data_IF_030366826909
#
_entry.id   IF_030366826909
#
_cell.length_a   1.000
_cell.length_b   1.000
_cell.length_c   1.000
_cell.angle_alpha   90.00
_cell.angle_beta   90.00
_cell.angle_gamma   90.00
#
_symmetry.space_group_name_H-M   'P 1'
#
loop_
_entity.id
_entity.type
_entity.pdbx_description
1 polymer ?
#
# COMPACT_ATOMS: atom_id res chain seq x y z
N UNK A 1 -12.46 2.13 -46.11
CA UNK A 1 -14.01 2.19 -46.73
C UNK A 1 -14.28 3.53 -46.45
N UNK A 2 -14.58 3.88 -44.89
CA UNK A 2 -15.02 5.30 -45.31
C UNK A 2 -14.54 6.70 -45.63
N UNK A 3 -13.41 6.35 -45.68
CA UNK A 3 -12.60 7.40 -45.85
C UNK A 3 -12.80 7.50 -47.64
N UNK A 4 -12.83 6.50 -48.42
CA UNK A 4 -13.43 6.69 -49.62
C UNK A 4 -14.71 6.81 -50.19
N UNK A 5 -15.26 6.52 -48.92
CA UNK A 5 -16.91 7.12 -49.28
C UNK A 5 -16.90 8.61 -49.09
N UNK A 6 -16.76 9.44 -48.36
CA UNK A 6 -16.39 10.50 -47.67
C UNK A 6 -15.89 11.08 -49.17
N UNK A 7 -14.72 10.67 -49.67
CA UNK A 7 -13.81 11.47 -51.02
C UNK A 7 -15.74 11.67 -52.25
N UNK A 8 -16.31 10.93 -52.36
CA UNK A 8 -16.96 10.27 -53.51
C UNK A 8 -18.58 10.94 -53.39
N UNK A 9 -18.84 11.55 -52.14
CA UNK A 9 -19.71 12.60 -52.20
C UNK A 9 -19.23 14.35 -51.59
N UNK A 10 -18.35 14.42 -51.72
CA UNK A 10 -17.67 16.29 -51.81
C UNK A 10 -18.64 16.78 -52.85
N UNK A 11 -19.76 17.30 -52.57
CA UNK A 11 -20.18 18.63 -53.47
C UNK A 11 -18.65 19.56 -53.93
N UNK A 12 -19.07 19.89 -55.24
CA UNK A 12 -17.37 20.23 -56.28
C UNK A 12 -17.63 22.02 -55.56
N UNK A 13 -18.32 22.64 -55.11
CA UNK A 13 -19.03 23.56 -55.23
C UNK A 13 -18.40 24.03 -53.57
N UNK A 14 -18.05 23.12 -52.68
CA UNK A 14 -17.26 23.89 -51.08
C UNK A 14 -16.01 24.07 -51.19
N UNK A 15 -15.67 25.39 -50.50
CA UNK A 15 -14.46 26.25 -50.26
C UNK A 15 -13.93 25.72 -49.30
N UNK A 16 -12.30 25.88 -49.72
CA UNK A 16 -11.72 25.21 -48.86
C UNK A 16 -11.79 25.21 -47.33
N UNK A 17 -12.42 26.33 -46.79
CA UNK A 17 -12.53 26.22 -45.47
C UNK A 17 -13.49 25.24 -44.81
N UNK A 18 -14.63 25.19 -45.67
CA UNK A 18 -16.17 24.43 -45.39
C UNK A 18 -15.49 22.80 -45.16
N UNK A 19 -14.43 22.52 -46.13
CA UNK A 19 -13.91 21.20 -46.35
C UNK A 19 -13.32 20.74 -45.35
N UNK A 20 -12.53 21.86 -44.49
CA UNK A 20 -11.48 22.17 -43.45
C UNK A 20 -12.15 21.95 -41.91
N UNK A 21 -13.23 22.37 -42.16
CA UNK A 21 -14.45 22.53 -40.99
C UNK A 21 -15.10 21.26 -40.62
N UNK A 22 -15.64 20.51 -41.91
CA UNK A 22 -16.38 19.55 -41.63
C UNK A 22 -15.36 18.57 -41.14
N UNK A 23 -14.26 18.00 -41.72
CA UNK A 23 -12.93 17.29 -41.62
C UNK A 23 -12.62 17.16 -40.08
N UNK A 24 -12.67 18.50 -39.50
CA UNK A 24 -12.33 19.07 -38.13
C UNK A 24 -13.46 18.31 -37.44
N UNK A 25 -14.88 18.47 -37.22
CA UNK A 25 -15.93 17.85 -37.02
C UNK A 25 -15.67 16.13 -36.91
N UNK A 26 -15.90 15.94 -37.92
CA UNK A 26 -16.25 14.46 -38.61
C UNK A 26 -14.62 13.69 -37.52
N UNK A 27 -13.60 14.45 -37.21
CA UNK A 27 -12.78 13.80 -36.72
C UNK A 27 -12.84 13.48 -35.48
N UNK A 28 -13.41 14.83 -34.52
CA UNK A 28 -14.07 14.86 -33.55
C UNK A 28 -14.98 14.17 -33.14
N UNK A 29 -16.49 13.87 -33.93
CA UNK A 29 -16.94 13.39 -33.95
C UNK A 29 -16.54 11.72 -33.77
N UNK A 30 -15.72 10.89 -34.29
CA UNK A 30 -15.43 9.27 -34.40
C UNK A 30 -14.20 9.35 -32.86
N UNK A 31 -13.52 10.35 -32.75
CA UNK A 31 -13.00 10.23 -31.50
C UNK A 31 -13.64 10.15 -30.29
N UNK A 32 -15.09 11.15 -30.64
CA UNK A 32 -16.00 10.81 -29.20
C UNK A 32 -16.73 9.65 -29.15
N UNK A 33 -16.66 9.14 -30.52
CA UNK A 33 -17.53 7.77 -30.86
C UNK A 33 -16.46 6.48 -30.12
N UNK A 34 -15.19 6.21 -30.61
CA UNK A 34 -14.57 5.48 -30.63
C UNK A 34 -14.20 5.68 -28.68
N UNK A 35 -14.14 6.84 -27.77
CA UNK A 35 -13.66 6.35 -26.80
C UNK A 35 -15.10 6.04 -25.95
N UNK A 36 -16.01 6.78 -26.14
CA UNK A 36 -17.33 5.97 -25.73
C UNK A 36 -17.86 4.45 -26.05
N UNK A 37 -17.41 3.75 -26.82
CA UNK A 37 -17.16 2.49 -27.46
C UNK A 37 -15.89 1.69 -26.58
N UNK A 38 -14.97 2.46 -26.10
CA UNK A 38 -14.06 2.01 -25.54
C UNK A 38 -14.11 2.07 -24.07
N UNK A 39 -15.44 2.71 -23.48
CA UNK A 39 -15.80 2.53 -22.49
C UNK A 39 -16.93 2.00 -21.48
N UNK A 40 -17.61 1.48 -23.09
CA UNK A 40 -18.72 0.68 -22.83
C UNK A 40 -18.09 -0.71 -22.71
N UNK A 41 -17.30 -1.01 -23.53
CA UNK A 41 -16.37 -2.41 -23.97
C UNK A 41 -15.55 -2.92 -22.52
N UNK A 42 -14.86 -1.43 -21.83
CA UNK A 42 -14.68 -1.86 -20.57
C UNK A 42 -15.73 -1.52 -19.45
N UNK A 43 -17.06 -1.40 -19.08
CA UNK A 43 -17.78 -1.65 -18.59
C UNK A 43 -18.24 -3.24 -18.80
N UNK A 44 -18.25 -3.71 -19.70
CA UNK A 44 -19.12 -5.44 -19.92
C UNK A 44 -18.04 -5.75 -19.47
N UNK A 45 -16.23 -5.59 -19.77
CA UNK A 45 -15.51 -6.69 -19.03
C UNK A 45 -15.46 -6.51 -18.06
N UNK A 46 -15.43 -5.18 -17.32
CA UNK A 46 -15.51 -5.93 -16.12
C UNK A 46 -17.07 -6.32 -15.27
N UNK A 47 -18.01 -6.11 -15.79
CA UNK A 47 -19.29 -6.57 -15.48
C UNK A 47 -18.88 -8.43 -15.32
N UNK A 48 -18.29 -8.73 -16.87
CA UNK A 48 -17.94 -10.22 -16.90
C UNK A 48 -17.21 -10.92 -15.52
N UNK A 49 -15.81 -9.84 -15.45
CA UNK A 49 -14.98 -10.29 -14.70
C UNK A 49 -15.65 -10.18 -12.99
N UNK A 50 -16.71 -9.00 -12.96
CA UNK A 50 -17.66 -9.77 -11.44
C UNK A 50 -18.51 -10.49 -10.91
N UNK A 51 -19.25 -10.90 -12.53
CA UNK A 51 -19.63 -12.39 -12.58
C UNK A 51 -19.04 -13.50 -12.36
N UNK A 52 -17.45 -13.54 -12.74
CA UNK A 52 -17.13 -14.40 -12.60
C UNK A 52 -16.51 -14.95 -11.45
N UNK A 53 -16.10 -13.59 -10.64
CA UNK A 53 -15.85 -13.78 -9.46
C UNK A 53 -16.83 -14.22 -7.93
N UNK A 54 -18.20 -13.68 -8.52
CA UNK A 54 -19.22 -14.09 -8.24
C UNK A 54 -19.65 -15.66 -7.84
N UNK A 55 -19.33 -16.05 -9.00
CA UNK A 55 -19.88 -17.80 -9.49
C UNK A 55 -18.53 -18.50 -8.57
N UNK A 56 -17.46 -17.91 -8.24
CA UNK A 56 -16.31 -18.68 -7.36
C UNK A 56 -16.25 -18.07 -5.85
N UNK A 57 -16.87 -18.25 -5.30
CA UNK A 57 -16.91 -18.17 -3.57
C UNK A 57 -16.21 -18.53 -2.81
N UNK A 58 -15.50 -19.07 -3.32
CA UNK A 58 -14.20 -19.98 -2.91
C UNK A 58 -12.91 -19.27 -2.85
N UNK A 59 -12.93 -18.07 -3.72
CA UNK A 59 -11.42 -17.60 -4.05
C UNK A 59 -11.68 -16.49 -2.93
N UNK A 60 -11.38 -17.02 -1.22
CA UNK A 60 -11.06 -15.90 -0.42
C UNK A 60 -9.60 -14.86 -1.05
N UNK A 61 -9.38 -14.47 -1.73
CA UNK A 61 -8.25 -14.09 -2.21
C UNK A 61 -8.38 -13.11 -3.22
N UNK A 62 -9.76 -12.85 -3.58
CA UNK A 62 -10.50 -11.56 -4.68
C UNK A 62 -9.48 -10.55 -4.37
N UNK A 63 -9.45 -9.43 -4.52
CA UNK A 63 -9.29 -7.69 -4.47
C UNK A 63 -10.86 -7.33 -4.54
N UNK A 64 -10.63 -6.60 -3.98
CA UNK A 64 -11.99 -5.05 -3.67
C UNK A 64 -11.57 -4.95 -4.77
N UNK A 65 -12.55 -4.46 -5.80
CA UNK A 65 -12.79 -3.67 -6.69
C UNK A 65 -12.57 -2.16 -6.45
N UNK A 66 -11.67 -1.46 -7.45
CA UNK A 66 -11.40 0.22 -7.08
C UNK A 66 -10.74 0.56 -8.53
N UNK A 67 -11.88 2.03 -8.84
CA UNK A 67 -11.64 2.71 -9.60
C UNK A 67 -9.87 2.88 -9.71
N UNK A 68 -9.70 3.20 -11.43
CA UNK A 68 -8.06 3.56 -11.86
C UNK A 68 -7.67 4.61 -11.20
N UNK A 69 -8.66 5.48 -10.70
CA UNK A 69 -7.63 6.81 -10.12
C UNK A 69 -7.73 6.45 -8.56
N UNK A 70 -8.22 5.56 -7.70
CA UNK A 70 -8.19 5.01 -6.37
C UNK A 70 -6.66 4.32 -6.81
N UNK A 71 -6.53 3.62 -7.58
CA UNK A 71 -5.44 2.44 -7.62
C UNK A 71 -4.38 3.46 -8.27
N UNK A 72 -4.56 4.42 -9.16
CA UNK A 72 -3.25 4.97 -9.21
C UNK A 72 -2.76 6.14 -7.85
N UNK A 73 -3.48 6.40 -7.10
CA UNK A 73 -3.28 7.32 -5.73
C UNK A 73 -2.54 6.51 -4.61
N UNK A 74 -3.22 4.69 -4.48
CA UNK A 74 -2.77 3.80 -3.93
C UNK A 74 -1.21 3.58 -4.29
N UNK A 75 -1.08 3.36 -5.30
CA UNK A 75 0.55 2.92 -5.77
C UNK A 75 1.15 4.21 -6.18
N UNK A 76 0.61 5.14 -5.83
CA UNK A 76 1.73 6.44 -5.82
C UNK A 76 1.87 6.99 -4.62
N UNK A 77 1.14 7.05 -3.78
CA UNK A 77 1.13 7.28 -1.94
C UNK A 77 2.41 6.50 -1.49
N UNK A 78 2.28 4.76 -1.67
CA UNK A 78 3.56 4.28 -1.12
C UNK A 78 4.27 3.60 -2.25
N UNK A 79 4.35 4.57 -3.30
CA UNK A 79 5.72 3.95 -4.29
C UNK A 79 6.16 5.59 -4.05
N UNK A 80 6.30 6.52 -3.00
CA UNK A 80 6.93 8.05 -2.58
C UNK A 80 7.36 7.31 -0.82
N UNK A 81 6.71 6.38 -0.47
CA UNK A 81 6.72 5.53 0.64
C UNK A 81 7.97 4.39 0.36
N UNK A 82 8.65 4.19 -0.64
CA UNK A 82 9.57 3.88 -1.11
C UNK A 82 11.14 4.31 -0.84
N UNK A 83 10.76 5.69 -1.63
CA UNK A 83 11.71 6.78 -1.39
C UNK A 83 12.39 7.26 -0.73
N UNK A 84 10.76 7.84 0.55
CA UNK A 84 11.36 8.15 1.92
C UNK A 84 11.96 7.07 2.66
N UNK A 85 11.40 5.36 2.65
CA UNK A 85 12.42 4.45 3.15
C UNK A 85 13.81 4.76 2.89
N UNK A 86 14.05 4.58 1.62
CA UNK A 86 15.58 5.07 1.27
C UNK A 86 16.55 6.24 1.87
N UNK A 87 15.51 7.03 1.89
CA UNK A 87 15.81 8.61 2.15
C UNK A 87 16.42 8.16 3.96
N UNK A 88 15.36 7.63 4.48
CA UNK A 88 15.14 7.16 5.85
C UNK A 88 16.66 6.53 6.11
N UNK A 89 16.91 4.98 5.34
CA UNK A 89 18.46 4.48 5.63
C UNK A 89 19.97 5.39 5.34
N UNK A 90 19.77 6.16 4.74
CA UNK A 90 20.77 7.28 4.45
C UNK A 90 20.94 7.89 5.96
N UNK A 91 20.00 8.54 6.35
CA UNK A 91 19.85 9.41 7.18
C UNK A 91 20.11 8.45 8.99
N UNK A 92 19.24 7.14 9.33
CA UNK A 92 19.85 6.56 10.13
C UNK A 92 21.98 5.71 9.93
N UNK A 93 22.17 5.80 8.77
CA UNK A 93 23.25 5.00 8.77
C UNK A 93 24.43 6.25 9.31
N UNK A 94 24.04 7.55 8.84
CA UNK A 94 25.02 8.18 9.34
C UNK A 94 25.15 8.81 10.33
N UNK A 95 23.46 7.70 11.51
CA UNK A 95 24.20 7.65 13.17
C UNK A 95 24.42 6.61 13.75
N UNK A 96 24.78 5.56 12.89
CA UNK A 96 24.80 4.29 13.57
C UNK A 96 26.60 4.24 14.32
N UNK A 97 26.66 3.77 15.11
CA UNK A 97 27.43 3.32 16.04
C UNK A 97 28.19 2.36 16.37
N UNK A 98 27.58 1.07 16.28
CA UNK A 98 27.69 -0.20 16.79
C UNK A 98 26.56 -1.09 15.97
N UNK A 99 27.18 -2.61 15.91
CA UNK A 99 27.19 -3.49 14.97
C UNK A 99 25.35 -3.78 14.68
N UNK A 100 25.02 -3.75 16.78
CA UNK A 100 24.15 -3.70 16.90
C UNK A 100 22.64 -2.46 16.16
N UNK A 101 23.04 -1.36 16.48
CA UNK A 101 22.15 -0.56 15.47
C UNK A 101 22.19 -0.29 14.27
N UNK A 102 23.56 -0.91 13.79
CA UNK A 102 23.50 -1.11 11.87
C UNK A 102 22.32 -2.41 11.39
N UNK A 103 22.31 -3.51 12.46
CA UNK A 103 21.87 -4.64 11.95
C UNK A 103 20.17 -4.17 12.31
N UNK A 104 19.69 -3.53 13.72
CA UNK A 104 18.44 -2.86 13.61
C UNK A 104 17.53 -1.56 12.72
N UNK A 105 19.04 -0.46 12.02
CA UNK A 105 18.36 -0.04 11.30
C UNK A 105 18.14 -0.94 9.70
N UNK A 106 18.62 -2.19 9.46
CA UNK A 106 18.91 -2.71 8.00
C UNK A 106 17.37 -3.20 8.28
N UNK A 107 17.41 -3.87 9.34
CA UNK A 107 16.06 -4.72 9.42
C UNK A 107 14.64 -3.86 9.52
N UNK A 108 15.03 -2.34 9.91
CA UNK A 108 13.76 -1.75 10.33
C UNK A 108 13.40 -1.23 8.61
N UNK A 109 14.41 -0.47 7.78
CA UNK A 109 14.85 -0.21 6.65
C UNK A 109 14.01 -1.34 5.41
N UNK A 110 14.13 -2.67 5.49
CA UNK A 110 13.52 -3.46 5.16
C UNK A 110 12.27 -3.93 5.11
N UNK A 111 11.59 -3.81 6.48
CA UNK A 111 10.52 -3.55 6.63
C UNK A 111 9.68 -2.41 6.06
N UNK A 112 10.18 -1.55 5.95
CA UNK A 112 9.47 -0.06 4.97
C UNK A 112 9.61 -0.02 3.96
N UNK A 113 11.00 -0.50 3.17
CA UNK A 113 10.77 -1.00 1.87
C UNK A 113 9.92 -1.64 1.72
N UNK A 114 10.13 -2.99 1.94
CA UNK A 114 8.81 -4.23 1.62
C UNK A 114 7.63 -4.04 1.53
N UNK A 115 7.65 -3.04 2.87
CA UNK A 115 5.91 -3.14 2.61
C UNK A 115 5.65 -1.70 1.93
N UNK A 116 6.01 -0.98 1.59
CA UNK A 116 5.76 0.01 0.18
C UNK A 116 5.82 -0.48 -1.09
N UNK A 117 6.56 -1.18 -1.37
CA UNK A 117 7.18 -1.75 -3.01
C UNK A 117 6.08 -2.43 -2.76
N UNK A 118 5.76 -3.77 -2.05
CA UNK A 118 4.73 -4.40 -1.94
C UNK A 118 3.13 -4.55 -2.46
N UNK A 119 2.87 -3.34 -1.53
CA UNK A 119 1.56 -2.37 -1.62
C UNK A 119 1.92 -1.38 -2.80
N UNK A 120 2.73 -0.60 -3.49
CA UNK A 120 2.49 0.01 -4.50
C UNK A 120 2.45 -1.12 -5.68
N UNK A 121 3.06 -2.23 -5.54
CA UNK A 121 2.63 -2.82 -7.08
C UNK A 121 1.41 -3.87 -6.68
N UNK A 122 0.75 -3.77 -5.46
CA UNK A 122 -0.47 -4.49 -5.68
C UNK A 122 -0.94 -3.70 -6.00
N UNK A 123 -1.47 -2.32 -5.82
CA UNK A 123 -2.03 -1.60 -6.31
C UNK A 123 -1.78 -1.13 -8.41
N UNK A 124 -0.43 -1.35 -8.58
CA UNK A 124 0.01 -1.03 -10.02
C UNK A 124 -0.64 -2.27 -10.61
N UNK A 125 -0.87 -3.55 -10.53
CA UNK A 125 -1.55 -4.21 -10.77
C UNK A 125 -2.65 -4.43 -11.74
N UNK A 126 -3.41 -5.03 -12.78
CA UNK A 126 -5.00 -4.68 -13.44
C UNK A 126 -6.31 -5.38 -12.45
N UNK A 127 -7.00 -5.05 -12.62
CA UNK A 127 -7.84 -5.81 -11.42
C UNK A 127 -8.02 -7.16 -11.92
N UNK A 128 -8.18 -8.36 -11.25
CA UNK A 128 -8.68 -9.65 -12.43
C UNK A 128 -7.22 -10.61 -12.37
N UNK A 129 -6.24 -9.83 -12.49
CA UNK A 129 -5.27 -10.65 -12.77
C UNK A 129 -4.84 -11.98 -11.70
N UNK A 130 -4.18 -12.65 -12.50
CA UNK A 130 -3.41 -14.00 -11.23
C UNK A 130 -2.73 -13.20 -10.39
N UNK A 131 -1.81 -11.88 -10.90
CA UNK A 131 -0.34 -11.22 -10.13
C UNK A 131 -0.89 -10.33 -9.19
N UNK A 132 -2.26 -9.74 -9.40
CA UNK A 132 -2.81 -8.53 -8.25
C UNK A 132 -3.24 -9.47 -7.16
N UNK A 133 -3.71 -10.67 -7.44
CA UNK A 133 -4.18 -11.77 -6.45
C UNK A 133 -2.87 -12.05 -5.65
N UNK A 134 -1.83 -12.51 -6.42
CA UNK A 134 -0.59 -12.90 -5.57
C UNK A 134 -0.08 -11.68 -4.88
N UNK A 135 0.16 -10.39 -5.47
CA UNK A 135 0.56 -9.10 -4.73
C UNK A 135 -0.26 -8.80 -3.72
N UNK A 136 -1.69 -9.17 -3.51
CA UNK A 136 -2.29 -8.83 -2.21
C UNK A 136 -2.21 -9.67 -1.27
N UNK A 137 -1.62 -10.85 -1.25
CA UNK A 137 -0.87 -11.92 -0.11
C UNK A 137 0.16 -11.02 0.11
N UNK A 138 1.66 -10.58 -0.70
CA UNK A 138 2.39 -10.07 -0.28
C UNK A 138 2.25 -8.31 0.24
N UNK A 139 1.59 -7.61 -0.03
CA UNK A 139 1.12 -6.18 0.93
C UNK A 139 0.32 -6.54 2.20
N UNK A 140 -0.43 -7.27 2.30
CA UNK A 140 -1.24 -7.58 3.53
C UNK A 140 0.08 -8.28 4.57
N UNK A 141 1.01 -9.22 3.88
CA UNK A 141 1.93 -9.81 4.81
C UNK A 141 2.99 -9.04 4.88
N UNK A 142 3.33 -7.97 4.37
CA UNK A 142 3.93 -6.78 4.77
C UNK A 142 3.77 -5.92 5.47
N UNK A 143 2.66 -6.08 6.15
CA UNK A 143 1.87 -5.32 7.65
C UNK A 143 2.72 -5.79 8.42
N UNK A 144 2.75 -7.57 8.62
CA UNK A 144 3.30 -7.82 9.48
C UNK A 144 5.57 -7.62 9.82
N UNK A 145 5.69 -7.40 8.40
CA UNK A 145 7.16 -7.33 8.43
C UNK A 145 7.69 -5.76 8.93
N UNK A 146 6.26 -5.13 8.38
CA UNK A 146 6.78 -3.44 9.11
C UNK A 146 6.44 -3.00 11.00
N UNK A 147 5.44 -3.69 11.29
CA UNK A 147 5.56 -4.19 12.55
C UNK A 147 6.67 -4.55 13.05
N UNK A 148 7.10 -6.00 12.83
CA UNK A 148 8.20 -6.56 13.40
C UNK A 148 9.72 -5.92 13.53
N UNK A 149 9.65 -5.03 12.35
CA UNK A 149 10.57 -3.96 11.81
C UNK A 149 10.69 -3.11 12.43
N UNK A 150 9.73 -2.38 12.83
CA UNK A 150 9.47 -1.16 13.87
C UNK A 150 10.15 -1.24 15.29
N UNK A 151 9.96 -2.25 15.37
CA UNK A 151 10.46 -2.94 16.78
C UNK A 151 11.93 -3.25 17.07
N UNK A 152 12.39 -3.82 16.07
CA UNK A 152 14.28 -4.11 16.21
C UNK A 152 15.06 -2.69 16.62
N UNK A 153 15.05 -1.77 16.16
CA UNK A 153 16.04 -0.53 17.11
C UNK A 153 15.32 -0.34 18.55
N UNK A 154 13.81 -0.19 18.77
CA UNK A 154 13.14 -0.42 19.87
C UNK A 154 13.87 -1.53 20.95
N UNK A 155 13.77 -2.68 20.31
CA UNK A 155 13.81 -3.56 21.28
C UNK A 155 15.41 -4.58 21.62
N UNK A 156 15.92 -3.97 20.07
CA UNK A 156 17.17 -4.33 20.42
C UNK A 156 18.61 -3.89 20.45
N UNK A 157 18.47 -2.17 20.60
CA UNK A 157 19.20 -1.30 21.05
C UNK A 157 18.59 -0.07 22.00
N UNK A 158 17.31 0.32 22.35
CA UNK A 158 16.96 1.20 23.73
C UNK A 158 16.28 0.00 24.54
N UNK A 159 16.08 -1.23 24.36
CA UNK A 159 15.56 -1.93 25.65
C UNK A 159 16.88 -2.86 26.25
N UNK A 160 17.38 -3.78 24.73
CA UNK A 160 18.53 -4.15 24.84
C UNK A 160 18.68 -5.27 25.49
N UNK A 161 19.93 -5.91 25.91
CA UNK A 161 20.19 -7.08 26.76
C UNK A 161 19.32 -7.95 26.66
N UNK A 162 19.19 -9.48 27.15
CA UNK A 162 18.35 -10.91 26.83
C UNK A 162 16.81 -10.32 26.74
N UNK A 163 16.38 -9.69 27.73
CA UNK A 163 14.51 -9.26 27.12
C UNK A 163 14.69 -8.92 26.09
N UNK A 164 15.48 -7.68 25.68
CA UNK A 164 14.72 -7.44 24.34
C UNK A 164 15.23 -8.69 22.89
N UNK A 165 16.16 -9.39 23.17
CA UNK A 165 16.67 -10.49 22.06
C UNK A 165 15.42 -11.72 22.47
N UNK A 166 15.17 -11.80 23.09
CA UNK A 166 14.09 -12.61 23.62
C UNK A 166 12.75 -11.98 23.19
N UNK A 167 12.06 -11.14 23.47
CA UNK A 167 11.16 -10.61 22.72
C UNK A 167 11.13 -10.23 21.28
N UNK A 168 12.40 -9.85 20.52
CA UNK A 168 12.53 -9.57 19.10
C UNK A 168 12.21 -10.96 18.38
N UNK A 169 12.75 -12.63 19.29
CA UNK A 169 12.67 -13.61 18.58
C UNK A 169 11.47 -14.25 18.34
N UNK A 170 10.37 -13.74 19.67
CA UNK A 170 8.95 -14.53 19.79
C UNK A 170 7.80 -13.40 19.04
N UNK A 171 8.53 -12.06 18.87
CA UNK A 171 7.54 -11.28 18.39
C UNK A 171 7.92 -11.72 16.20
N UNK A 172 9.17 -11.90 16.30
CA UNK A 172 9.32 -12.76 14.67
C UNK A 172 8.61 -14.09 14.60
N UNK A 173 8.75 -14.89 15.59
CA UNK A 173 7.76 -16.52 14.81
C UNK A 173 6.56 -16.22 14.90
N UNK A 174 5.68 -15.25 15.68
CA UNK A 174 4.55 -14.75 15.64
C UNK A 174 4.07 -14.12 14.38
N UNK A 175 4.80 -13.04 13.86
CA UNK A 175 5.15 -12.89 12.09
C UNK A 175 5.14 -13.49 11.53
N UNK A 176 6.07 -14.79 11.35
CA UNK A 176 6.51 -15.74 10.15
C UNK A 176 5.27 -16.73 10.34
N UNK A 177 4.68 -16.57 11.48
CA UNK A 177 3.55 -17.49 11.53
C UNK A 177 2.05 -16.65 10.57
N UNK A 178 1.94 -15.54 11.03
CA UNK A 178 0.75 -14.89 10.46
C UNK A 178 1.18 -14.24 8.67
N UNK A 179 2.62 -14.43 8.55
CA UNK A 179 2.96 -14.81 7.11
C UNK A 179 2.28 -16.07 6.54
N UNK A 180 2.94 -17.13 6.96
CA UNK A 180 2.62 -17.90 6.67
C UNK A 180 1.29 -18.07 6.36
N UNK A 181 0.18 -18.04 7.17
CA UNK A 181 -0.86 -18.34 7.07
C UNK A 181 -1.81 -17.29 6.15
N UNK A 182 -0.91 -16.20 5.83
CA UNK A 182 -1.55 -15.24 4.95
C UNK A 182 -1.23 -15.85 3.29
N UNK A 183 0.13 -16.67 3.32
CA UNK A 183 -0.13 -17.17 2.10
C UNK A 183 -0.41 -18.12 1.63
N UNK A 184 -0.55 -19.54 2.37
CA UNK A 184 -1.40 -20.69 2.22
C UNK A 184 -3.20 -20.16 2.36
N UNK A 185 -3.49 -19.13 2.88
CA UNK A 185 -4.82 -19.18 3.37
C UNK A 185 -5.44 -17.97 2.65
N UNK A 186 -4.56 -16.98 1.73
CA UNK A 186 -4.90 -15.61 1.81
C UNK A 186 -5.44 -15.20 2.26
N UNK A 187 -5.24 -13.64 2.34
CA UNK A 187 -5.85 -12.27 3.66
C UNK A 187 -7.06 -12.13 4.08
N UNK A 188 -7.96 -12.91 3.45
CA UNK A 188 -9.37 -12.59 4.09
C UNK A 188 -10.21 -13.86 4.59
N UNK A 189 -9.89 -14.92 4.26
CA UNK A 189 -10.03 -16.16 5.02
C UNK A 189 -9.99 -16.27 6.59
N UNK A 190 -8.76 -15.12 7.32
CA UNK A 190 -8.68 -15.44 8.85
C UNK A 190 -8.46 -13.83 8.90
N UNK A 191 -9.04 -13.12 7.90
CA UNK A 191 -9.05 -11.55 8.79
C UNK A 191 -9.34 -11.64 9.99
N UNK A 192 -10.49 -11.93 11.18
CA UNK A 192 -10.23 -12.18 11.84
C UNK A 192 -9.39 -12.47 13.32
N UNK A 193 -8.27 -13.23 12.78
CA UNK A 193 -6.91 -13.30 13.04
C UNK A 193 -5.91 -12.43 12.79
N UNK A 194 -6.36 -12.36 11.45
CA UNK A 194 -4.82 -11.42 11.35
C UNK A 194 -5.01 -9.68 11.66
N UNK A 195 -6.33 -8.87 11.78
CA UNK A 195 -6.43 -7.60 12.54
C UNK A 195 -6.18 -7.53 13.63
N UNK A 196 -6.83 -8.92 14.78
CA UNK A 196 -5.98 -8.64 16.26
C UNK A 196 -5.12 -8.43 16.19
N UNK A 197 -4.35 -9.82 15.33
CA UNK A 197 -2.79 -10.00 15.42
C UNK A 197 -1.83 -8.76 14.97
N UNK A 198 -2.47 -7.87 14.38
CA UNK A 198 -1.27 -6.64 13.66
C UNK A 198 -1.42 -5.69 15.08
N UNK A 199 -2.80 -5.54 15.19
CA UNK A 199 -3.06 -4.94 17.13
C UNK A 199 -2.29 -5.06 17.81
N UNK A 200 -2.21 -6.31 18.60
CA UNK A 200 -1.84 -7.04 19.42
C UNK A 200 -0.15 -6.62 19.10
N UNK A 201 0.67 -7.35 17.92
CA UNK A 201 1.77 -6.79 17.84
C UNK A 201 2.21 -5.72 18.21
N UNK A 202 1.74 -4.86 17.37
CA UNK A 202 1.79 -3.21 17.20
C UNK A 202 1.65 -2.03 18.77
N UNK A 203 0.56 -3.24 18.94
CA UNK A 203 0.35 -2.52 20.37
C UNK A 203 1.68 -3.26 21.94
N UNK A 204 2.29 -3.99 21.30
CA UNK A 204 3.31 -4.70 22.44
C UNK A 204 4.22 -4.03 22.89
N UNK A 205 4.06 -2.65 22.09
CA UNK A 205 5.17 -1.37 23.31
C UNK A 205 4.56 -1.06 24.37
N UNK A 206 3.89 -1.64 24.87
CA UNK A 206 3.13 -1.01 26.49
C UNK A 206 3.87 -1.62 27.35
N UNK A 207 4.48 -2.94 26.72
CA UNK A 207 5.18 -3.54 27.92
C UNK A 207 6.49 -3.30 28.35
N UNK A 208 7.09 -1.45 27.45
CA UNK A 208 8.10 -0.93 27.52
C UNK A 208 7.65 0.66 28.36
N UNK A 209 6.42 0.53 28.06
CA UNK A 209 6.29 1.97 28.62
C UNK A 209 6.41 2.26 30.01
N UNK A 210 6.45 1.45 31.48
CA UNK A 210 6.66 2.52 32.08
C UNK A 210 8.56 2.87 32.01
N UNK A 211 9.06 2.40 30.91
CA UNK A 211 10.66 2.39 31.12
C UNK A 211 10.43 3.66 30.30
N UNK A 212 10.15 3.53 28.92
CA UNK A 212 10.05 5.19 28.22
C UNK A 212 9.84 6.01 28.90
N UNK A 213 8.48 6.16 29.80
CA UNK A 213 8.09 7.17 30.40
C UNK A 213 9.30 7.64 31.95
N UNK A 214 9.92 6.93 32.39
CA UNK A 214 11.13 7.44 33.16
C UNK A 214 12.12 7.82 32.51
N UNK A 215 12.47 7.40 31.50
CA UNK A 215 13.87 7.53 30.86
C UNK A 215 14.06 8.44 29.31
N UNK A 216 12.43 8.15 28.48
CA UNK A 216 13.26 9.09 27.71
C UNK A 216 11.21 9.20 27.16
N UNK A 217 10.56 10.55 27.98
CA UNK A 217 9.21 10.97 27.63
C UNK A 217 8.97 11.12 25.94
N UNK A 218 10.03 11.84 25.59
CA UNK A 218 10.01 12.50 23.83
C UNK A 218 9.67 11.04 22.94
N UNK A 219 10.62 9.83 23.32
CA UNK A 219 10.89 8.30 22.44
C UNK A 219 9.40 8.13 22.80
N UNK A 220 8.66 7.92 23.63
CA UNK A 220 7.28 7.62 24.17
C UNK A 220 6.15 7.80 23.46
N UNK A 221 6.60 9.66 23.27
CA UNK A 221 5.19 10.19 22.57
C UNK A 221 5.52 10.40 21.02
N UNK A 222 6.83 10.21 20.71
CA UNK A 222 6.80 9.86 19.20
C UNK A 222 6.40 8.42 18.61
N UNK A 223 6.56 7.54 19.93
CA UNK A 223 5.86 6.11 19.06
C UNK A 223 4.64 5.51 19.52
N UNK A 224 4.42 6.82 20.59
CA UNK A 224 2.78 6.47 20.43
C UNK A 224 1.89 7.01 19.57
N UNK A 225 2.28 8.49 19.38
CA UNK A 225 1.97 9.57 18.21
C UNK A 225 1.39 8.99 16.66
N UNK A 226 2.76 7.82 16.80
CA UNK A 226 2.30 6.97 15.42
C UNK A 226 1.93 5.73 15.37
N UNK A 227 1.89 5.29 16.66
CA UNK A 227 0.50 4.16 16.93
C UNK A 227 -1.01 4.47 17.23
N UNK A 228 -1.03 6.03 17.17
CA UNK A 228 -2.61 6.27 17.08
C UNK A 228 -2.58 7.01 15.89
N UNK A 229 -1.93 7.35 15.09
CA UNK A 229 -2.20 7.46 13.36
C UNK A 229 -2.59 5.99 12.59
N UNK A 230 -1.80 5.14 13.01
CA UNK A 230 -2.30 3.54 12.31
C UNK A 230 -3.53 3.28 12.88
N UNK A 231 -3.98 3.56 13.98
CA UNK A 231 -5.63 3.06 14.60
C UNK A 231 -6.23 4.23 13.98
N UNK A 232 -6.07 5.24 13.64
CA UNK A 232 -7.04 6.70 13.08
C UNK A 232 -7.18 6.08 11.76
N UNK A 233 -5.86 5.44 10.88
CA UNK A 233 -5.93 5.07 9.72
C UNK A 233 -6.78 3.93 9.89
N UNK A 234 -6.91 3.01 10.58
CA UNK A 234 -8.28 1.67 10.64
C UNK A 234 -9.63 1.93 10.19
N UNK A 235 -10.01 2.84 10.64
CA UNK A 235 -11.24 3.80 10.67
C UNK A 235 -11.48 3.94 9.52
N UNK A 236 -11.25 4.37 8.56
CA UNK A 236 -11.39 4.43 6.90
C UNK A 236 -11.47 3.38 6.30
N UNK A 237 -10.09 2.47 6.40
CA UNK A 237 -9.89 1.35 6.38
C UNK A 237 -11.14 0.08 6.17
N UNK A 238 -11.49 0.24 7.66
CA UNK A 238 -12.85 -0.46 8.07
C UNK A 238 -13.98 0.03 7.52
N UNK A 239 -14.22 1.14 6.95
CA UNK A 239 -15.72 1.17 6.16
C UNK A 239 -15.38 1.31 4.86
N UNK A 240 -14.44 1.17 3.93
CA UNK A 240 -14.40 0.40 2.79
C UNK A 240 -15.51 1.45 1.66
N UNK A 241 -15.22 2.55 2.00
CA UNK A 241 -15.92 3.48 1.01
C UNK A 241 -15.44 4.01 0.53
N UNK A 242 -15.47 5.06 -1.43
CA UNK A 242 -14.71 5.35 -2.10
C UNK A 242 -13.40 6.38 -1.63
N UNK A 243 -12.58 6.15 -1.85
CA UNK A 243 -11.15 7.11 -1.26
C UNK A 243 -10.95 6.24 -0.13
N UNK A 244 -11.57 5.73 0.67
CA UNK A 244 -10.85 5.22 2.26
C UNK A 244 -9.89 4.50 2.61
N UNK A 245 -9.85 3.35 1.27
CA UNK A 245 -8.24 2.94 0.96
C UNK A 245 -7.06 3.97 1.04
N UNK A 246 -7.41 4.92 0.18
CA UNK A 246 -6.10 5.54 -0.32
C UNK A 246 -5.78 6.49 0.94
N UNK A 247 -7.18 7.25 2.13
CA UNK A 247 -6.72 7.75 3.18
C UNK A 247 -6.07 6.98 4.06
N UNK A 248 -6.43 5.29 4.03
CA UNK A 248 -5.91 4.27 4.71
C UNK A 248 -3.94 4.87 4.63
N UNK A 249 -3.53 4.20 3.01
CA UNK A 249 -2.53 4.70 2.41
C UNK A 249 -1.81 5.66 3.24
N UNK A 250 -1.97 6.87 3.62
CA UNK A 250 -1.88 8.50 4.05
C UNK A 250 -1.61 8.38 5.17
N UNK A 251 -2.35 7.51 6.01
CA UNK A 251 -2.41 7.46 7.69
C UNK A 251 -1.29 6.37 7.80
N UNK A 252 -0.83 5.17 7.15
CA UNK A 252 0.38 4.15 6.86
C UNK A 252 1.86 5.43 7.17
N UNK A 253 1.81 5.94 6.22
CA UNK A 253 2.78 6.50 5.62
C UNK A 253 3.24 7.74 6.83
N UNK A 254 2.60 8.19 7.13
CA UNK A 254 2.25 9.28 8.14
C UNK A 254 2.65 8.62 9.32
N UNK A 255 2.48 8.01 9.81
CA UNK A 255 2.55 6.64 11.11
C UNK A 255 4.25 6.21 11.08
N UNK A 256 4.34 5.46 9.74
CA UNK A 256 5.73 5.11 9.43
C UNK A 256 7.10 6.52 9.86
N UNK A 257 6.34 7.80 9.34
CA UNK A 257 7.24 8.88 9.51
C UNK A 257 7.75 9.32 10.53
N UNK A 258 6.51 9.09 11.23
CA UNK A 258 6.53 9.82 12.92
C UNK A 258 7.41 8.65 13.62
N UNK A 259 6.75 7.53 13.64
CA UNK A 259 7.82 6.46 14.18
C UNK A 259 9.29 6.37 14.24
N UNK A 260 9.38 6.40 12.47
CA UNK A 260 10.87 6.84 12.09
C UNK A 260 11.63 8.23 12.68
N UNK A 261 11.02 9.53 12.87
CA UNK A 261 11.24 10.60 13.43
C UNK A 261 12.36 10.11 15.14
N UNK A 262 10.94 9.48 15.68
CA UNK A 262 11.19 9.06 16.93
C UNK A 262 12.26 8.24 17.28
N UNK A 263 12.83 6.90 16.59
CA UNK A 263 13.58 5.86 16.48
C UNK A 263 14.88 6.81 16.11
N UNK A 264 14.93 7.53 15.15
CA UNK A 264 16.15 8.57 14.75
C UNK A 264 16.84 9.36 15.23
N UNK A 265 15.81 9.89 16.42
CA UNK A 265 16.21 11.47 16.91
C UNK A 265 16.88 10.21 18.78
N UNK A 266 15.84 9.43 19.45
CA UNK A 266 16.29 8.88 20.47
C UNK A 266 16.57 7.64 20.54
N UNK A 267 17.06 7.30 19.68
CA UNK A 267 17.77 5.61 19.62
C UNK A 267 18.88 5.34 18.66
N UNK A 268 18.63 5.82 17.82
CA UNK A 268 20.18 5.85 16.83
C UNK A 268 20.63 7.20 16.93
#
# INVERSE_FOLDING_TARGET
MEILFIRNNMNDNKNKKEIKKEYRNKKKELRKNYHNEKKELHLEYNEELDRYFEVQPNSNNNPPRRTVLEEIGNAVSHGSGVILAVVALVFMLKKVDSTIALVASLVYFSGLFILFTMSALYHSFSYGSKVKRLFRRFDYSSIYLLIGSTYAPIVLCYVGGKFGIIFFIVQWLIIITGITLIGVFGPNRLKYIHFPLYFILGWSAILFLPRMIREDLNLFLWILSGGIIYCLGMIPFLRDRKVSHFIWHIFVLLGAIVQWIGIYLYIL
#
